data_IF_195740654612
#
_entry.id   IF_195740654612
#
_cell.length_a   1.000
_cell.length_b   1.000
_cell.length_c   1.000
_cell.angle_alpha   90.00
_cell.angle_beta   90.00
_cell.angle_gamma   90.00
#
_symmetry.space_group_name_H-M   'P 1'
#
loop_
_entity.id
_entity.type
_entity.pdbx_description
1 polymer ?
#
# COMPACT_ATOMS: atom_id res chain seq x y z
N UNK A 1 8.53 16.42 14.36
CA UNK A 1 7.47 15.69 14.21
C UNK A 1 7.76 14.83 13.46
N UNK A 2 8.13 13.52 13.80
CA UNK A 2 8.53 11.87 13.04
C UNK A 2 7.35 11.95 11.66
N UNK A 3 7.45 11.62 10.79
CA UNK A 3 6.74 11.30 9.65
C UNK A 3 6.53 9.79 9.87
N UNK A 4 5.53 9.53 10.67
CA UNK A 4 4.76 8.56 10.42
C UNK A 4 5.28 7.47 9.72
N UNK A 5 5.90 6.24 9.59
CA UNK A 5 5.91 5.16 8.94
C UNK A 5 4.15 5.01 8.39
N UNK A 6 4.82 4.86 7.19
CA UNK A 6 3.31 3.97 6.61
C UNK A 6 2.82 2.71 6.90
N UNK A 7 4.36 1.98 7.64
CA UNK A 7 3.38 0.73 8.86
C UNK A 7 3.10 1.25 10.23
N UNK A 8 3.50 1.94 10.19
CA UNK A 8 2.34 2.67 11.56
C UNK A 8 1.34 2.76 11.64
N UNK A 9 0.59 3.43 10.37
CA UNK A 9 -0.40 3.96 9.67
C UNK A 9 -1.20 2.39 9.77
N UNK A 10 -0.63 1.78 8.82
CA UNK A 10 -1.33 -0.25 8.64
C UNK A 10 -1.18 -0.97 10.23
N UNK A 11 -0.50 -0.40 10.83
CA UNK A 11 -0.69 -1.31 12.33
C UNK A 11 -1.84 -0.96 12.98
N UNK A 12 -2.20 0.52 13.27
CA UNK A 12 -3.14 1.39 13.68
C UNK A 12 -4.59 1.46 13.25
N UNK A 13 -4.90 1.14 11.94
CA UNK A 13 -6.20 0.74 10.57
C UNK A 13 -6.41 0.08 10.51
N UNK A 14 -6.56 -0.94 11.04
CA UNK A 14 -6.89 -2.57 10.45
C UNK A 14 -8.08 -2.45 10.00
N UNK A 15 -8.85 -1.96 10.10
CA UNK A 15 -10.81 -1.68 9.50
C UNK A 15 -10.38 -0.89 8.25
N UNK A 16 -9.68 -0.08 7.89
CA UNK A 16 -9.79 0.70 6.84
C UNK A 16 -8.90 0.43 5.27
N UNK A 17 -8.22 -0.90 5.78
CA UNK A 17 -7.23 -1.16 4.83
C UNK A 17 -7.02 -1.76 3.60
N UNK A 18 -8.63 -2.22 3.22
CA UNK A 18 -9.17 -2.09 1.54
C UNK A 18 -9.52 -1.01 0.39
N UNK A 19 -9.92 0.08 1.36
CA UNK A 19 -9.99 1.02 1.09
C UNK A 19 -8.68 1.92 0.51
N UNK A 20 -7.95 1.97 1.75
CA UNK A 20 -6.15 2.39 1.02
C UNK A 20 -5.96 1.70 -0.19
N UNK A 21 -5.90 0.25 0.06
CA UNK A 21 -5.63 -0.18 -1.03
C UNK A 21 -5.82 0.34 -2.48
N UNK A 22 -7.63 0.50 -2.46
CA UNK A 22 -8.41 1.15 -3.79
C UNK A 22 -7.70 2.53 -4.01
N UNK A 23 -7.40 3.34 -3.27
CA UNK A 23 -7.03 4.67 -3.29
C UNK A 23 -5.23 4.29 -3.82
N UNK A 24 -4.58 3.56 -3.01
CA UNK A 24 -2.84 3.11 -4.14
C UNK A 24 -2.91 2.44 -5.38
N UNK A 25 -3.57 2.02 -5.79
CA UNK A 25 -4.08 1.35 -7.07
C UNK A 25 -4.41 2.51 -8.18
N UNK A 26 -5.90 3.54 -7.60
CA UNK A 26 -6.04 4.36 -8.10
C UNK A 26 -4.86 5.27 -8.56
N UNK A 27 -4.33 5.60 -7.77
CA UNK A 27 -3.05 6.34 -7.89
C UNK A 27 -2.10 6.09 -8.83
N UNK A 28 -1.84 4.47 -9.09
CA UNK A 28 -0.82 4.31 -9.18
C UNK A 28 -1.31 3.89 -10.51
N UNK A 29 -2.56 3.80 -11.12
CA UNK A 29 -3.07 3.74 -12.28
C UNK A 29 -2.43 5.00 -13.07
N UNK A 30 -2.66 6.22 -12.41
CA UNK A 30 -2.77 7.46 -12.83
C UNK A 30 -1.25 7.66 -13.39
N UNK A 31 -0.44 7.13 -12.12
CA UNK A 31 1.16 8.00 -12.67
C UNK A 31 1.68 6.92 -13.84
N UNK A 32 0.71 5.82 -13.96
CA UNK A 32 1.42 4.94 -15.12
C UNK A 32 0.48 5.47 -16.55
N UNK A 33 -0.40 6.35 -16.81
CA UNK A 33 -0.71 6.78 -17.36
C UNK A 33 0.04 8.37 -17.67
N UNK A 34 0.37 8.79 -16.40
CA UNK A 34 1.36 10.22 -16.77
C UNK A 34 2.51 9.65 -17.44
N UNK A 35 3.21 8.52 -16.83
CA UNK A 35 4.81 7.63 -17.30
C UNK A 35 4.25 7.53 -18.91
N UNK A 36 3.19 6.92 -19.24
CA UNK A 36 2.95 6.48 -20.97
C UNK A 36 2.88 8.01 -21.66
N UNK A 37 2.22 8.74 -21.33
CA UNK A 37 2.12 10.13 -21.91
C UNK A 37 3.37 10.73 -21.84
N UNK A 38 4.95 10.57 -21.29
CA UNK A 38 6.35 11.06 -20.76
C UNK A 38 5.64 12.52 -20.08
N UNK A 39 4.96 12.68 -19.59
CA UNK A 39 4.33 13.75 -18.54
C UNK A 39 4.86 13.25 -17.18
N UNK A 40 5.52 12.46 -16.65
CA UNK A 40 5.90 11.89 -15.40
C UNK A 40 7.58 12.16 -14.94
N UNK A 41 7.93 13.61 -14.65
CA UNK A 41 8.87 13.68 -14.06
C UNK A 41 9.45 12.71 -12.73
N UNK A 42 8.65 12.46 -11.70
CA UNK A 42 8.95 11.31 -10.70
C UNK A 42 8.94 10.02 -11.15
N UNK A 43 9.36 9.81 -11.86
CA UNK A 43 9.11 7.66 -12.07
C UNK A 43 9.47 6.88 -10.89
N UNK A 44 9.99 7.33 -9.49
CA UNK A 44 10.53 7.09 -8.93
C UNK A 44 8.96 7.08 -7.87
N UNK A 45 7.95 7.76 -7.57
CA UNK A 45 6.51 7.87 -7.60
C UNK A 45 6.33 5.78 -7.66
N UNK A 46 6.21 5.82 -8.50
CA UNK A 46 5.42 4.33 -9.28
C UNK A 46 6.40 3.40 -8.47
N UNK A 47 7.48 3.04 -7.94
CA UNK A 47 8.09 2.25 -6.95
C UNK A 47 7.87 2.66 -5.78
N UNK A 48 7.89 3.50 -4.99
CA UNK A 48 7.09 3.84 -4.17
C UNK A 48 5.52 3.37 -4.01
N UNK A 49 4.81 3.79 -4.34
CA UNK A 49 3.41 3.39 -4.54
C UNK A 49 2.99 1.45 -4.78
N UNK A 50 4.29 1.15 -5.36
CA UNK A 50 3.93 -0.16 -5.47
C UNK A 50 4.80 -0.85 -4.27
N UNK A 51 5.66 -0.32 -3.84
CA UNK A 51 6.09 -0.81 -2.40
C UNK A 51 4.95 -0.61 -1.33
N UNK A 52 4.40 0.61 -0.68
CA UNK A 52 2.96 -0.03 -0.64
C UNK A 52 1.94 -0.36 -0.65
N UNK A 53 1.21 -0.72 -1.93
CA UNK A 53 0.44 -1.92 -2.09
C UNK A 53 1.26 -3.01 -1.42
N UNK A 54 2.43 -3.79 -1.82
CA UNK A 54 3.13 -4.83 -1.74
C UNK A 54 2.90 -4.71 0.08
N UNK A 55 3.29 -3.67 0.92
CA UNK A 55 3.28 -3.85 2.43
C UNK A 55 2.37 -4.25 2.85
N UNK A 56 1.06 -3.51 2.59
CA UNK A 56 -0.30 -3.53 2.91
C UNK A 56 -0.70 -4.92 2.21
N UNK A 57 -0.39 -5.82 1.66
CA UNK A 57 -0.80 -7.18 0.90
C UNK A 57 -0.01 -8.05 2.30
N UNK A 58 1.10 -7.66 2.71
CA UNK A 58 1.94 -8.42 2.92
C UNK A 58 1.37 -8.63 4.83
N UNK A 59 0.86 -7.64 5.72
CA UNK A 59 0.32 -6.90 6.56
C UNK A 59 -1.08 -8.03 6.83
N UNK A 60 -1.93 -7.91 5.84
CA UNK A 60 -3.12 -8.67 5.27
C UNK A 60 -2.46 -10.01 5.40
N UNK A 61 -1.91 -10.69 5.20
CA UNK A 61 -1.54 -12.12 4.99
C UNK A 61 -0.82 -12.16 5.72
N UNK A 62 -0.31 -11.89 7.30
CA UNK A 62 0.04 -12.29 8.07
C UNK A 62 -1.04 -12.48 9.26
N UNK A 63 -1.86 -10.97 9.15
CA UNK A 63 -2.82 -11.04 10.21
C UNK A 63 -3.78 -12.56 10.15
N UNK A 64 -4.01 -12.77 8.70
CA UNK A 64 -4.21 -14.25 7.97
C UNK A 64 -3.92 -15.09 8.30
N UNK A 65 -2.42 -15.04 8.99
CA UNK A 65 -1.88 -16.28 9.42
C UNK A 65 -1.87 -16.66 10.71
N UNK A 66 -1.46 -15.60 11.44
CA UNK A 66 -1.95 -15.31 12.79
C UNK A 66 -3.27 -15.82 12.89
N UNK A 67 -4.47 -15.74 12.41
CA UNK A 67 -5.51 -15.68 12.83
C UNK A 67 -5.92 -17.73 12.71
N UNK A 68 -5.25 -17.83 11.90
CA UNK A 68 -5.32 -19.89 11.57
C UNK A 68 -4.37 -20.33 12.64
N UNK A 69 -3.72 -19.80 12.91
CA UNK A 69 -2.42 -20.54 13.71
C UNK A 69 -3.50 -20.75 15.55
N UNK A 70 -4.07 -19.90 15.56
CA UNK A 70 -5.20 -19.74 17.02
C UNK A 70 -6.17 -20.55 16.61
N UNK A 71 -6.31 -21.38 15.75
CA UNK A 71 -7.48 -22.37 15.40
C UNK A 71 -7.07 -23.53 15.34
N UNK A 72 -5.72 -24.06 15.76
CA UNK A 72 -5.51 -25.80 15.21
C UNK A 72 -4.88 -25.94 16.89
#
# INVERSE_FOLDING_TARGET
MAKESFLDRLRNKSTDALDEEGKLRKELMELRIQHSSGQLKETHKIKKVRRSIAQLRTFHQEGKRELKNDNT
#
